data_IF_460148434761
#
_entry.id   IF_460148434761
#
_cell.length_a   1.000
_cell.length_b   1.000
_cell.length_c   1.000
_cell.angle_alpha   90.00
_cell.angle_beta   90.00
_cell.angle_gamma   90.00
#
_symmetry.space_group_name_H-M   'P 1'
#
loop_
_entity.id
_entity.type
_entity.pdbx_description
1 polymer ?
#
# COMPACT_ATOMS: atom_id res chain seq x y z
N UNK A 1 38.66 -10.80 -25.78
CA UNK A 1 39.42 -9.34 -25.52
C UNK A 1 39.58 -9.04 -23.97
N UNK A 2 40.66 -8.37 -24.09
CA UNK A 2 40.47 -7.64 -22.26
C UNK A 2 39.67 -6.82 -22.36
N UNK A 3 39.34 -6.52 -20.96
CA UNK A 3 38.58 -5.22 -20.45
C UNK A 3 39.31 -4.11 -21.01
N UNK A 4 38.79 -3.01 -21.22
CA UNK A 4 39.25 -1.87 -21.58
C UNK A 4 39.48 -1.16 -20.26
N UNK A 5 40.60 -0.53 -20.10
CA UNK A 5 41.12 0.15 -18.62
C UNK A 5 40.38 1.10 -18.54
N UNK A 6 39.35 2.03 -19.46
CA UNK A 6 38.90 2.93 -18.63
C UNK A 6 37.61 2.16 -17.86
N UNK A 7 37.10 1.15 -18.48
CA UNK A 7 36.08 0.61 -17.43
C UNK A 7 36.56 -0.40 -16.28
N UNK A 8 37.99 -0.64 -16.19
CA UNK A 8 38.10 -1.31 -14.82
C UNK A 8 38.16 -0.26 -13.63
N UNK A 9 37.42 -0.72 -12.43
CA UNK A 9 36.55 -0.42 -11.24
C UNK A 9 37.79 0.86 -10.81
N UNK A 10 38.67 0.65 -10.53
CA UNK A 10 40.10 1.46 -9.99
C UNK A 10 40.04 2.60 -10.64
N UNK A 11 39.93 2.48 -12.03
CA UNK A 11 39.86 3.90 -13.20
C UNK A 11 38.89 4.89 -12.68
N UNK A 12 37.36 3.71 -13.25
CA UNK A 12 36.49 4.73 -13.04
C UNK A 12 36.60 5.40 -11.30
N UNK A 13 36.66 4.86 -10.59
CA UNK A 13 36.34 4.95 -8.55
C UNK A 13 37.61 6.70 -8.79
N UNK A 14 39.12 6.05 -9.47
CA UNK A 14 39.77 7.48 -9.88
C UNK A 14 39.23 8.98 -10.35
N UNK A 15 38.42 8.18 -11.44
CA UNK A 15 38.09 9.63 -12.53
C UNK A 15 36.46 10.15 -11.41
N UNK A 16 35.93 9.08 -10.59
CA UNK A 16 34.50 9.77 -10.27
C UNK A 16 35.24 10.37 -8.66
N UNK A 17 36.31 10.42 -8.25
CA UNK A 17 36.63 11.06 -7.20
C UNK A 17 37.15 12.41 -7.76
N UNK A 18 37.21 13.42 -9.19
CA UNK A 18 37.46 13.90 -9.75
C UNK A 18 36.83 15.22 -9.87
N UNK A 19 35.38 15.34 -8.99
CA UNK A 19 34.16 15.97 -9.44
C UNK A 19 33.32 15.71 -8.44
N UNK A 20 32.04 16.86 -8.19
CA UNK A 20 30.91 16.51 -7.79
C UNK A 20 30.14 15.45 -8.14
N UNK A 21 29.72 14.11 -7.43
CA UNK A 21 28.73 13.41 -8.17
C UNK A 21 27.43 14.29 -8.39
N UNK A 22 26.75 13.59 -9.53
CA UNK A 22 25.47 14.18 -10.16
C UNK A 22 24.46 13.58 -9.02
N UNK A 23 23.31 14.78 -8.90
CA UNK A 23 22.31 14.70 -8.27
C UNK A 23 22.58 14.30 -6.99
N UNK A 24 23.86 14.86 -5.86
CA UNK A 24 24.11 14.06 -4.96
C UNK A 24 23.20 14.48 -3.84
N UNK A 25 23.16 15.74 -3.78
CA UNK A 25 22.61 16.51 -2.37
C UNK A 25 20.91 16.16 -2.36
N UNK A 26 20.50 15.69 -3.55
CA UNK A 26 19.34 15.48 -3.83
C UNK A 26 18.63 13.53 -3.24
N UNK A 27 19.50 13.33 -3.89
CA UNK A 27 19.42 11.49 -3.54
C UNK A 27 19.85 11.51 -2.21
N UNK A 28 20.47 12.15 -1.79
CA UNK A 28 20.99 12.06 -0.25
C UNK A 28 20.67 12.89 0.86
N UNK A 29 19.10 13.77 0.33
CA UNK A 29 18.26 14.29 1.06
C UNK A 29 17.57 14.08 2.48
N UNK A 30 17.58 14.23 3.06
CA UNK A 30 16.78 13.51 4.68
C UNK A 30 15.43 14.32 4.48
N UNK A 31 14.99 15.15 3.80
CA UNK A 31 13.84 15.75 3.95
C UNK A 31 12.49 14.97 3.57
N UNK A 32 11.35 15.18 3.72
CA UNK A 32 11.19 15.97 4.74
C UNK A 32 11.64 15.37 6.27
N UNK A 33 11.55 14.24 6.23
CA UNK A 33 11.56 13.93 8.23
C UNK A 33 12.61 14.48 9.15
N UNK A 34 13.80 15.17 8.49
CA UNK A 34 14.76 15.96 8.76
C UNK A 34 14.22 17.68 9.19
N UNK A 35 13.35 17.91 8.71
CA UNK A 35 13.02 19.40 8.98
C UNK A 35 11.73 18.74 10.51
N UNK A 36 11.11 17.89 9.68
CA UNK A 36 10.23 17.62 10.72
C UNK A 36 10.07 17.32 11.83
N UNK A 37 11.60 16.83 12.55
CA UNK A 37 11.78 16.31 13.83
C UNK A 37 12.24 17.31 14.10
N UNK A 38 13.23 18.78 13.52
CA UNK A 38 13.68 19.64 13.84
C UNK A 38 13.23 20.55 14.18
N UNK A 39 11.49 20.82 13.66
CA UNK A 39 10.88 21.90 13.91
C UNK A 39 9.67 21.30 14.48
N UNK A 40 9.59 20.21 14.61
CA UNK A 40 8.30 20.09 15.58
C UNK A 40 8.57 18.69 16.92
N UNK A 41 9.88 18.61 17.33
CA UNK A 41 10.35 17.71 18.36
C UNK A 41 9.29 16.50 18.83
N UNK A 42 8.16 17.06 19.17
CA UNK A 42 6.69 16.27 19.70
C UNK A 42 6.29 15.19 18.99
N UNK A 43 6.45 15.34 17.60
CA UNK A 43 6.38 14.26 16.58
C UNK A 43 7.48 13.03 16.30
N UNK A 44 8.40 13.10 17.33
CA UNK A 44 9.71 12.00 17.74
C UNK A 44 8.86 10.83 18.03
N UNK A 45 9.22 9.83 16.93
CA UNK A 45 8.53 8.46 17.82
C UNK A 45 9.33 8.38 18.90
N UNK A 46 8.72 7.16 19.90
CA UNK A 46 8.79 6.79 21.15
C UNK A 46 10.28 5.81 21.31
N UNK A 47 11.10 5.97 21.88
CA UNK A 47 12.01 4.87 22.03
C UNK A 47 11.54 3.36 22.14
N UNK A 48 11.72 2.79 21.05
CA UNK A 48 11.23 1.15 21.66
C UNK A 48 11.57 0.65 23.15
N UNK A 49 13.05 1.08 23.68
CA UNK A 49 13.65 0.38 25.13
C UNK A 49 13.66 0.94 26.01
N UNK A 50 12.73 2.04 25.74
CA UNK A 50 12.32 2.89 27.42
C UNK A 50 10.78 2.67 27.01
N UNK A 51 10.69 2.78 28.42
CA UNK A 51 8.61 2.99 29.24
C UNK A 51 8.09 3.96 28.49
N UNK A 52 6.99 4.04 27.50
CA UNK A 52 6.18 4.74 26.60
C UNK A 52 6.00 5.93 27.85
N UNK A 53 6.21 7.25 27.65
CA UNK A 53 5.94 8.34 28.78
C UNK A 53 4.15 8.69 28.65
N UNK A 54 3.85 9.26 29.94
CA UNK A 54 2.45 8.89 30.36
C UNK A 54 2.59 10.66 30.03
N UNK A 55 1.56 11.41 29.34
CA UNK A 55 1.41 12.44 29.68
C UNK A 55 2.74 13.85 28.68
N UNK A 56 2.50 14.66 28.79
CA UNK A 56 3.39 16.08 28.18
C UNK A 56 2.89 16.00 26.35
N UNK A 57 3.82 16.55 25.86
CA UNK A 57 3.57 17.01 24.71
C UNK A 57 3.57 16.63 23.09
N UNK A 58 3.75 14.84 23.53
CA UNK A 58 4.01 13.75 22.71
C UNK A 58 3.11 13.63 21.40
N UNK A 59 3.09 13.40 20.71
CA UNK A 59 1.95 12.88 18.78
C UNK A 59 0.75 12.27 19.55
N UNK A 60 1.10 10.86 20.41
CA UNK A 60 0.17 10.23 20.86
C UNK A 60 -0.71 10.54 22.41
N UNK A 61 -0.05 11.28 22.81
CA UNK A 61 -1.13 12.09 23.58
C UNK A 61 -2.48 13.04 23.23
N UNK A 62 -3.17 12.37 22.13
CA UNK A 62 -3.42 13.08 21.50
C UNK A 62 -5.36 12.76 21.85
N UNK A 63 -6.31 13.86 21.72
CA UNK A 63 -7.76 13.75 21.98
C UNK A 63 -8.15 13.13 20.78
N UNK A 64 -9.60 12.99 20.94
CA UNK A 64 -10.64 12.97 19.41
C UNK A 64 -10.54 14.45 18.93
N UNK A 65 -10.75 14.69 17.82
CA UNK A 65 -10.46 16.17 16.83
C UNK A 65 -11.49 17.35 17.31
N UNK A 66 -12.41 16.95 18.39
CA UNK A 66 -13.18 18.09 18.53
C UNK A 66 -12.56 18.30 20.19
N UNK A 67 -11.61 17.64 20.79
CA UNK A 67 -10.93 17.88 21.71
C UNK A 67 -9.70 18.63 21.87
N UNK A 68 -9.03 18.82 20.43
CA UNK A 68 -7.81 19.88 20.11
C UNK A 68 -7.53 20.85 19.50
N UNK A 69 -6.92 22.14 20.13
CA UNK A 69 -7.11 23.04 20.13
C UNK A 69 -6.76 23.56 18.78
N UNK A 70 -6.27 22.96 17.79
CA UNK A 70 -6.18 23.19 16.44
C UNK A 70 -6.77 22.58 15.24
N UNK A 71 -7.71 22.20 15.84
CA UNK A 71 -8.75 21.48 15.07
C UNK A 71 -10.28 21.61 15.81
N UNK A 72 -10.42 22.56 17.26
CA UNK A 72 -11.50 23.26 17.60
C UNK A 72 -12.27 24.02 16.28
N UNK A 73 -13.54 23.94 16.42
CA UNK A 73 -14.48 24.62 15.15
C UNK A 73 -14.45 24.23 13.15
N UNK A 74 -13.13 23.50 13.46
CA UNK A 74 -12.93 23.30 12.31
C UNK A 74 -14.01 21.89 11.78
N UNK A 75 -14.13 21.83 10.41
CA UNK A 75 -15.15 21.09 9.82
C UNK A 75 -14.29 19.83 9.11
N UNK A 76 -13.97 18.76 9.89
CA UNK A 76 -12.92 17.54 9.49
C UNK A 76 -13.99 16.44 9.12
N UNK A 77 -13.79 15.91 7.89
CA UNK A 77 -14.44 14.83 7.38
C UNK A 77 -15.31 13.93 8.54
N UNK A 78 -16.11 13.82 7.92
CA UNK A 78 -17.59 12.38 8.60
C UNK A 78 -17.30 11.63 8.16
N UNK A 79 -18.27 10.54 8.37
CA UNK A 79 -18.51 9.33 7.86
C UNK A 79 -19.87 9.83 6.75
N UNK A 80 -19.71 9.40 5.68
CA UNK A 80 -20.82 10.21 4.36
C UNK A 80 -20.75 9.04 3.82
N UNK A 81 -21.84 9.11 3.19
CA UNK A 81 -22.54 8.48 1.97
C UNK A 81 -22.45 8.97 0.46
N UNK A 82 -22.20 10.41 0.79
CA UNK A 82 -22.15 11.45 -0.65
C UNK A 82 -21.37 11.49 -1.13
N UNK A 83 -21.10 10.96 -2.49
CA UNK A 83 -19.78 11.18 -3.56
C UNK A 83 -18.51 12.34 -3.24
N UNK A 84 -19.72 13.31 -3.73
CA UNK A 84 -19.31 15.03 -3.59
C UNK A 84 -18.40 15.53 -2.39
N UNK A 85 -19.23 14.92 -1.00
CA UNK A 85 -18.40 15.00 0.07
C UNK A 85 -17.16 14.52 0.22
N UNK A 86 -16.99 12.98 -0.09
CA UNK A 86 -16.13 12.53 0.39
C UNK A 86 -15.33 12.72 -1.10
N UNK A 87 -15.79 13.10 -2.43
CA UNK A 87 -14.39 14.27 -3.37
C UNK A 87 -13.48 15.25 -2.46
N UNK A 88 -14.58 16.04 -1.90
CA UNK A 88 -14.24 16.92 -1.10
C UNK A 88 -13.10 17.12 0.10
N UNK A 89 -13.79 16.51 0.75
CA UNK A 89 -12.90 15.37 1.76
C UNK A 89 -11.30 15.29 2.10
N UNK A 90 -11.45 14.30 0.72
CA UNK A 90 -10.13 14.00 0.36
C UNK A 90 -9.25 14.74 -0.09
N UNK A 91 -9.58 15.80 -1.50
CA UNK A 91 -9.20 16.64 -2.15
C UNK A 91 -8.24 17.33 -0.90
N UNK A 92 -9.62 18.21 0.12
CA UNK A 92 -9.12 19.24 0.93
C UNK A 92 -8.17 18.59 1.85
N UNK A 93 -8.39 17.90 2.88
CA UNK A 93 -7.88 17.09 4.01
C UNK A 93 -7.00 15.97 3.69
N UNK A 94 -7.16 15.28 2.44
CA UNK A 94 -6.00 13.87 2.43
C UNK A 94 -6.97 12.43 2.48
N UNK A 95 -7.55 12.98 3.46
CA UNK A 95 -8.27 11.32 3.26
C UNK A 95 -10.05 11.67 3.51
N UNK A 96 -11.30 10.66 3.50
CA UNK A 96 -12.47 10.82 3.55
C UNK A 96 -12.94 9.45 4.22
N UNK A 97 -14.38 9.32 5.08
CA UNK A 97 -14.94 8.22 5.39
C UNK A 97 -16.52 7.81 4.88
N UNK A 98 -16.24 6.82 4.14
CA UNK A 98 -17.46 6.08 3.79
C UNK A 98 -18.10 5.80 5.22
N UNK A 99 -19.33 6.29 5.58
CA UNK A 99 -20.59 5.83 6.12
C UNK A 99 -20.95 4.23 5.90
N UNK A 100 -21.04 3.22 6.63
CA UNK A 100 -21.74 2.02 6.45
C UNK A 100 -20.87 1.41 5.46
N UNK A 101 -20.16 1.46 4.61
CA UNK A 101 -19.07 0.78 3.97
C UNK A 101 -18.94 -0.46 3.71
N UNK A 102 -18.55 -1.21 5.07
CA UNK A 102 -19.00 -2.43 5.06
C UNK A 102 -20.48 -2.58 5.84
N UNK A 103 -21.74 -3.35 5.64
CA UNK A 103 -22.29 -3.97 6.63
C UNK A 103 -22.05 -4.33 7.58
N UNK A 104 -23.28 -4.56 8.83
CA UNK A 104 -22.80 -5.33 9.80
C UNK A 104 -22.46 -6.47 9.62
N UNK A 105 -23.17 -7.67 8.86
CA UNK A 105 -22.75 -8.87 8.37
C UNK A 105 -21.12 -8.83 7.51
N UNK A 106 -20.81 -7.90 6.87
CA UNK A 106 -19.66 -7.76 6.63
C UNK A 106 -18.69 -7.50 7.29
N UNK A 107 -18.88 -6.25 8.53
CA UNK A 107 -17.83 -6.16 9.57
C UNK A 107 -17.89 -7.51 10.22
N UNK A 108 -18.92 -8.20 11.02
CA UNK A 108 -19.00 -9.54 11.41
C UNK A 108 -18.06 -10.67 11.08
N UNK A 109 -18.41 -10.84 9.56
CA UNK A 109 -17.52 -11.94 8.43
C UNK A 109 -15.73 -11.26 9.06
N UNK A 110 -15.58 -9.95 8.73
CA UNK A 110 -14.25 -9.23 8.25
C UNK A 110 -13.85 -9.57 9.64
N UNK A 111 -13.99 -9.35 10.81
CA UNK A 111 -13.50 -9.55 11.86
C UNK A 111 -13.40 -10.74 12.41
N UNK A 112 -14.02 -11.83 12.61
CA UNK A 112 -13.77 -13.04 12.71
C UNK A 112 -13.10 -14.15 11.97
N UNK A 113 -12.69 -13.66 10.54
CA UNK A 113 -11.94 -14.55 9.99
C UNK A 113 -10.41 -13.76 10.40
N UNK A 114 -10.48 -12.88 10.42
CA UNK A 114 -9.16 -11.80 10.78
C UNK A 114 -8.74 -12.17 12.34
N UNK A 115 -9.40 -12.40 13.38
CA UNK A 115 -9.07 -12.80 14.34
C UNK A 115 -8.97 -13.98 14.57
N UNK A 116 -9.21 -15.08 13.97
CA UNK A 116 -8.74 -16.59 13.61
C UNK A 116 -7.89 -16.74 12.88
N UNK A 117 -7.71 -15.91 11.77
CA UNK A 117 -6.24 -16.05 11.48
C UNK A 117 -4.72 -15.48 12.66
N UNK A 118 -5.36 -14.46 13.02
CA UNK A 118 -4.24 -13.33 13.23
C UNK A 118 -3.62 -14.80 14.93
N UNK A 119 -4.88 -15.46 15.31
CA UNK A 119 -5.02 -16.59 16.26
C UNK A 119 -3.84 -17.45 15.94
N UNK A 120 -4.08 -17.91 14.99
CA UNK A 120 -3.97 -19.28 14.05
C UNK A 120 -2.37 -18.96 13.76
N UNK A 121 -2.01 -18.06 13.35
CA UNK A 121 -0.65 -17.62 12.89
C UNK A 121 0.18 -17.63 14.33
N UNK A 122 -0.27 -17.21 15.82
CA UNK A 122 0.45 -16.88 16.57
C UNK A 122 0.72 -18.10 17.17
N UNK A 123 -0.20 -18.92 17.09
CA UNK A 123 -0.30 -20.53 17.24
C UNK A 123 0.87 -21.30 16.72
N UNK A 124 1.28 -20.88 15.42
CA UNK A 124 1.77 -21.76 14.90
C UNK A 124 3.34 -21.37 14.49
N UNK A 125 3.45 -19.87 15.17
CA UNK A 125 4.74 -19.20 16.11
C UNK A 125 5.20 -18.68 14.49
N UNK A 126 4.17 -18.20 13.46
CA UNK A 126 4.83 -17.07 12.26
C UNK A 126 3.82 -15.52 12.52
N UNK A 127 3.02 -15.73 13.64
CA UNK A 127 2.90 -14.49 13.55
C UNK A 127 3.98 -12.81 13.51
N UNK A 128 3.38 -11.68 12.60
CA UNK A 128 4.35 -11.07 12.38
C UNK A 128 4.27 -9.73 13.18
N UNK A 129 5.02 -9.88 14.60
CA UNK A 129 4.92 -8.76 15.52
C UNK A 129 5.37 -7.48 15.47
N UNK A 130 4.98 -6.75 15.60
CA UNK A 130 5.82 -4.99 15.33
C UNK A 130 5.49 -4.22 16.87
N UNK A 131 6.20 -3.25 17.23
CA UNK A 131 6.03 -2.85 18.22
C UNK A 131 4.75 -2.35 18.99
N UNK A 132 3.54 -1.83 17.79
CA UNK A 132 2.25 -1.36 18.24
C UNK A 132 1.24 -2.77 18.20
N UNK A 133 1.60 -4.15 17.74
CA UNK A 133 1.18 -5.16 18.08
C UNK A 133 1.04 -5.89 16.71
N UNK A 134 0.17 -6.94 16.51
CA UNK A 134 0.64 -8.37 15.18
C UNK A 134 -0.40 -7.60 13.95
N UNK A 135 0.72 -7.91 13.13
CA UNK A 135 0.16 -7.83 11.41
C UNK A 135 -0.32 -9.29 10.89
N UNK A 136 -1.07 -9.22 10.09
CA UNK A 136 -1.76 -10.07 9.29
C UNK A 136 -0.89 -9.66 8.00
N UNK A 137 -0.20 -10.17 7.10
CA UNK A 137 0.24 -9.78 5.76
C UNK A 137 -0.48 -10.68 5.14
N UNK A 138 -0.60 -10.32 3.85
CA UNK A 138 -1.38 -10.97 2.55
C UNK A 138 -2.51 -11.51 2.65
N UNK A 139 -3.34 -10.71 2.82
CA UNK A 139 -4.24 -11.22 3.52
C UNK A 139 -5.52 -11.82 2.37
N UNK A 140 -5.24 -11.68 1.10
CA UNK A 140 -5.67 -12.34 -0.52
C UNK A 140 -5.78 -14.05 0.16
N UNK A 141 -4.76 -14.84 0.88
CA UNK A 141 -4.89 -15.94 1.07
C UNK A 141 -5.69 -16.47 2.11
N UNK A 142 -6.30 -15.80 2.89
CA UNK A 142 -6.58 -15.59 4.19
C UNK A 142 -8.23 -15.21 4.54
N UNK A 143 -8.89 -15.41 3.26
CA UNK A 143 -10.45 -15.75 3.18
C UNK A 143 -11.33 -14.72 1.91
N UNK A 144 -12.20 -15.53 1.47
CA UNK A 144 -13.56 -14.73 0.35
C UNK A 144 -13.46 -13.20 0.82
N UNK A 145 -13.63 -12.71 2.32
CA UNK A 145 -13.74 -11.55 2.44
C UNK A 145 -12.82 -10.89 2.04
N UNK A 146 -11.57 -10.62 1.87
CA UNK A 146 -10.21 -10.01 1.39
C UNK A 146 -10.11 -10.25 0.26
N UNK A 147 -10.73 -11.22 -0.37
CA UNK A 147 -10.45 -11.21 -1.89
C UNK A 147 -11.51 -10.10 -2.60
N UNK A 148 -12.85 -10.34 -2.10
CA UNK A 148 -13.94 -9.59 -2.35
C UNK A 148 -13.46 -8.46 -2.14
N UNK A 149 -12.86 -7.58 -0.98
CA UNK A 149 -12.15 -6.18 -0.76
C UNK A 149 -11.32 -5.80 -2.45
N UNK A 150 -10.42 -6.87 -2.27
CA UNK A 150 -9.33 -6.07 -3.53
C UNK A 150 -10.27 -6.18 -4.69
N UNK A 151 -11.22 -7.29 -5.00
CA UNK A 151 -12.09 -6.47 -6.16
C UNK A 151 -13.17 -5.94 -6.05
N UNK A 152 -13.11 -4.86 -4.73
CA UNK A 152 -13.91 -4.13 -4.66
C UNK A 152 -15.73 -4.64 -4.50
N UNK A 153 -16.27 -5.90 -4.27
CA UNK A 153 -17.44 -6.48 -4.36
C UNK A 153 -18.30 -5.95 -3.66
N UNK A 154 -19.31 -5.75 -4.00
CA UNK A 154 -20.80 -5.24 -3.31
C UNK A 154 -21.01 -6.64 -2.07
N UNK A 155 -21.02 -7.87 -2.33
CA UNK A 155 -20.93 -8.49 -1.37
C UNK A 155 -19.99 -8.52 -0.39
N UNK A 156 -19.33 -8.57 -0.33
CA UNK A 156 -18.41 -8.39 0.74
C UNK A 156 -17.68 -6.85 0.95
N UNK A 157 -17.85 -6.11 0.35
CA UNK A 157 -17.69 -4.27 1.16
C UNK A 157 -18.74 -3.81 0.27
N UNK A 158 -19.92 -3.38 0.48
CA UNK A 158 -21.49 -3.09 -0.01
C UNK A 158 -20.56 -1.49 -0.91
N UNK A 159 -19.97 -0.77 0.01
CA UNK A 159 -19.43 0.63 -0.48
C UNK A 159 -18.24 0.82 -1.74
N UNK A 160 -17.95 -1.01 -2.58
CA UNK A 160 -17.30 -1.32 -3.86
C UNK A 160 -17.30 -0.38 -4.83
N UNK A 161 -18.34 0.22 -5.56
CA UNK A 161 -18.13 1.01 -6.05
C UNK A 161 -18.13 2.57 -5.54
N UNK A 162 -18.00 3.10 -4.72
CA UNK A 162 -17.91 4.22 -4.38
C UNK A 162 -16.44 4.35 -4.29
N UNK A 163 -16.08 3.18 -3.40
CA UNK A 163 -14.60 3.06 -3.26
C UNK A 163 -13.85 3.32 -4.97
N UNK A 164 -14.08 2.54 -5.44
CA UNK A 164 -13.80 1.92 -7.02
C UNK A 164 -13.81 3.61 -7.64
N UNK A 165 -14.79 4.33 -7.89
CA UNK A 165 -15.35 5.72 -8.56
C UNK A 165 -14.35 6.84 -7.87
N UNK A 166 -13.77 7.16 -6.36
CA UNK A 166 -12.76 7.29 -6.00
C UNK A 166 -11.26 7.01 -6.42
N UNK A 167 -10.96 5.98 -6.32
CA UNK A 167 -9.79 5.63 -6.59
C UNK A 167 -9.57 5.95 -8.45
N UNK A 168 -10.49 5.66 -8.82
CA UNK A 168 -10.22 6.14 -10.60
C UNK A 168 -9.94 7.23 -10.57
N UNK A 169 -10.84 8.41 -10.05
CA UNK A 169 -10.14 9.42 -10.05
C UNK A 169 -9.07 10.48 -9.18
N UNK A 170 -8.28 9.67 -8.29
CA UNK A 170 -6.89 9.50 -8.23
C UNK A 170 -5.83 9.02 -8.79
N UNK A 171 -5.98 7.64 -8.97
CA UNK A 171 -4.77 7.06 -9.41
C UNK A 171 -5.46 6.60 -11.08
N UNK A 172 -6.39 7.16 -11.79
CA UNK A 172 -6.67 6.88 -12.95
C UNK A 172 -7.63 5.47 -12.81
N UNK A 173 -8.15 5.03 -14.12
CA UNK A 173 -8.82 3.51 -14.59
C UNK A 173 -7.66 2.68 -14.61
N UNK A 174 -7.57 1.19 -14.04
CA UNK A 174 -6.69 0.53 -14.28
C UNK A 174 -5.64 0.52 -12.76
N UNK A 175 -6.15 1.04 -12.04
CA UNK A 175 -5.41 0.61 -10.80
C UNK A 175 -4.98 -0.68 -10.04
N UNK A 176 -3.70 -0.95 -9.61
CA UNK A 176 -3.66 -2.54 -8.64
C UNK A 176 -3.04 -2.26 -7.00
N UNK A 177 -3.45 -3.49 -6.71
CA UNK A 177 -3.36 -3.63 -4.84
C UNK A 177 -1.95 -3.89 -4.88
N UNK A 178 -1.59 -2.84 -4.22
CA UNK A 178 0.24 -2.77 -3.91
C UNK A 178 0.32 -3.41 -2.80
N UNK A 179 -0.40 -3.72 -1.68
CA UNK A 179 -0.62 -4.49 -0.65
C UNK A 179 -1.76 -5.10 -0.12
N UNK A 180 -1.91 -5.53 0.99
CA UNK A 180 -3.42 -5.68 1.31
C UNK A 180 -3.23 -6.38 3.06
N UNK A 181 -3.32 -5.99 4.29
CA UNK A 181 -2.77 -6.34 5.16
C UNK A 181 -3.47 -5.35 6.47
N UNK A 182 -3.68 -6.45 7.86
CA UNK A 182 -4.18 -6.12 8.79
C UNK A 182 -3.25 -5.44 10.07
N UNK A 183 -3.61 -4.21 10.25
CA UNK A 183 -2.81 -3.84 11.41
C UNK A 183 -3.36 -3.78 12.73
N UNK A 184 -2.86 -4.59 13.56
CA UNK A 184 -3.07 -5.04 14.84
C UNK A 184 -2.59 -3.37 15.99
N UNK A 185 -3.60 -3.11 16.80
CA UNK A 185 -3.04 -2.47 18.15
C UNK A 185 -3.07 -3.39 19.16
N UNK A 186 -1.80 -3.66 19.59
CA UNK A 186 -2.20 -4.57 21.17
C UNK A 186 -2.18 -3.95 21.87
N UNK A 187 -2.87 -4.15 23.53
CA UNK A 187 -2.75 -3.73 24.82
C UNK A 187 -1.12 -3.36 25.32
N UNK A 188 -0.82 -2.26 25.45
CA UNK A 188 0.44 -1.94 25.83
C UNK A 188 1.32 -1.92 24.39
N UNK A 189 1.09 -1.72 23.15
CA UNK A 189 1.74 -1.46 22.27
C UNK A 189 2.17 0.02 22.30
N UNK A 190 3.00 0.37 21.09
CA UNK A 190 4.18 1.43 21.33
C UNK A 190 2.98 2.21 19.97
N UNK A 191 3.24 3.75 20.01
CA UNK A 191 2.25 4.25 18.99
C UNK A 191 3.60 3.75 17.69
N UNK A 192 2.99 3.92 16.18
CA UNK A 192 3.49 3.61 15.09
C UNK A 192 4.21 5.59 14.91
N UNK A 193 5.60 5.65 14.54
CA UNK A 193 6.08 6.96 14.24
C UNK A 193 5.19 7.22 13.15
N UNK A 194 4.65 8.76 13.03
CA UNK A 194 4.17 8.90 12.19
C UNK A 194 4.83 9.32 10.53
N UNK A 195 3.95 8.71 9.79
CA UNK A 195 4.99 8.41 8.22
C UNK A 195 3.74 8.37 7.70
N UNK A 196 4.44 8.92 5.89
CA UNK A 196 3.41 8.58 4.39
C UNK A 196 3.74 7.29 3.66
N UNK A 197 2.91 6.70 3.57
CA UNK A 197 3.07 5.17 2.41
C UNK A 197 3.87 5.86 1.09
N UNK A 198 3.65 6.95 0.91
CA UNK A 198 4.54 7.27 -0.23
C UNK A 198 5.73 7.72 -0.25
N UNK A 199 6.34 7.46 0.97
CA UNK A 199 7.88 7.40 1.53
C UNK A 199 9.24 6.81 0.24
N UNK A 200 8.99 6.03 0.00
CA UNK A 200 9.82 5.29 -0.99
C UNK A 200 9.82 6.04 -2.25
N UNK A 201 9.19 7.17 -2.59
CA UNK A 201 9.34 7.80 -3.43
C UNK A 201 9.91 9.66 -3.18
N UNK A 202 10.08 9.80 -1.49
CA UNK A 202 11.51 10.53 -1.45
C UNK A 202 12.89 10.71 -1.85
N UNK A 203 13.91 11.59 -2.19
CA UNK A 203 12.86 13.22 -1.84
C UNK A 203 11.78 13.56 -3.14
N UNK A 204 11.39 13.04 -4.02
CA UNK A 204 10.12 13.27 -5.06
C UNK A 204 8.74 13.52 -4.37
N UNK A 205 8.48 14.66 -4.75
CA UNK A 205 6.67 14.55 -4.40
C UNK A 205 6.17 14.99 -5.34
N UNK A 206 4.84 14.43 -5.65
CA UNK A 206 3.81 13.78 -6.65
C UNK A 206 2.91 14.93 -6.64
N UNK A 207 3.11 16.38 -7.11
CA UNK A 207 2.49 17.49 -6.62
C UNK A 207 0.93 17.23 -7.14
N UNK A 208 0.65 17.01 -8.63
CA UNK A 208 -1.00 16.95 -9.16
C UNK A 208 -1.94 15.96 -8.60
N UNK A 209 -1.45 14.79 -8.41
CA UNK A 209 -1.96 13.69 -7.91
C UNK A 209 -1.14 12.70 -6.78
N UNK A 210 -1.76 11.70 -5.56
CA UNK A 210 -1.11 10.92 -5.56
C UNK A 210 -0.72 9.42 -6.44
N UNK A 211 0.54 9.08 -5.86
CA UNK A 211 1.16 8.29 -6.55
C UNK A 211 0.18 6.68 -5.48
N UNK A 212 0.32 7.00 -4.79
CA UNK A 212 -0.86 5.40 -3.96
C UNK A 212 -2.32 6.38 -2.92
N UNK A 213 -3.00 5.31 -3.14
CA UNK A 213 -4.03 6.01 -2.08
C UNK A 213 -4.28 4.44 -1.71
N UNK A 214 -4.69 4.44 -0.08
CA UNK A 214 -5.38 4.00 1.08
C UNK A 214 -6.40 3.49 1.03
N UNK A 215 -7.13 2.35 1.22
CA UNK A 215 -7.97 1.73 1.60
C UNK A 215 -8.12 1.07 2.78
N UNK A 216 -9.21 1.84 3.69
CA UNK A 216 -9.02 1.02 5.48
C UNK A 216 -10.19 0.88 5.60
N UNK A 217 -10.08 -0.46 5.76
CA UNK A 217 -11.06 -1.45 6.34
C UNK A 217 -11.40 -0.97 7.66
N UNK A 218 -12.55 -0.87 8.24
CA UNK A 218 -12.89 -0.30 9.49
C UNK A 218 -13.47 -1.58 10.50
N UNK A 219 -13.37 -2.33 10.82
CA UNK A 219 -14.56 -3.73 11.11
C UNK A 219 -14.86 -3.82 12.47
N UNK A 220 -14.61 -2.72 13.00
CA UNK A 220 -14.57 -2.76 14.83
C UNK A 220 -14.30 -1.32 14.54
N UNK A 221 -15.37 -0.78 16.06
CA UNK A 221 -14.89 0.71 16.63
C UNK A 221 -13.87 1.18 17.20
N UNK A 222 -13.50 2.13 16.50
CA UNK A 222 -12.20 2.90 16.61
C UNK A 222 -12.14 3.91 16.99
N UNK A 223 -11.29 4.72 18.24
CA UNK A 223 -11.30 5.76 18.73
C UNK A 223 -9.75 6.16 19.43
N UNK A 224 -9.70 7.19 20.42
CA UNK A 224 -8.64 7.75 21.06
C UNK A 224 -8.34 6.25 22.04
N UNK A 225 -8.88 6.06 22.39
CA UNK A 225 -8.99 4.63 23.45
C UNK A 225 -8.04 3.47 23.27
N UNK A 226 -9.04 2.88 22.19
CA UNK A 226 -8.32 1.45 21.65
C UNK A 226 -7.34 1.32 20.48
N UNK A 227 -6.94 2.57 20.00
CA UNK A 227 -5.57 2.92 18.92
C UNK A 227 -6.06 3.20 17.66
N UNK A 228 -7.03 3.74 17.82
CA UNK A 228 -7.65 4.32 16.17
C UNK A 228 -7.02 5.19 15.73
N UNK A 229 -7.06 5.10 14.08
CA UNK A 229 -5.13 5.72 13.30
C UNK A 229 -5.08 7.42 13.82
N UNK A 230 -3.61 7.44 13.69
CA UNK A 230 -3.53 8.70 14.09
C UNK A 230 -3.64 9.02 12.55
N UNK A 231 -3.57 10.93 12.06
CA UNK A 231 -4.04 11.62 11.02
C UNK A 231 -3.84 12.88 11.50
N UNK A 232 -2.38 13.30 10.50
CA UNK A 232 -2.51 14.81 10.50
C UNK A 232 -3.66 15.34 9.27
N UNK A 233 -4.58 15.82 9.44
CA UNK A 233 -5.31 16.24 8.62
C UNK A 233 -4.53 17.46 7.77
N UNK A 234 -4.78 17.22 6.22
CA UNK A 234 -4.56 18.50 5.37
C UNK A 234 -2.54 18.64 4.92
N UNK A 235 -1.78 17.36 5.84
CA UNK A 235 -0.68 17.12 5.64
C UNK A 235 -0.03 16.86 4.57
N UNK A 236 -1.02 16.02 3.17
CA UNK A 236 -0.44 15.82 2.30
C UNK A 236 -0.02 17.07 1.70
N UNK A 237 -0.70 18.23 1.95
CA UNK A 237 -0.44 19.64 1.39
C UNK A 237 0.56 19.85 1.58
N UNK A 238 0.87 19.97 3.29
CA UNK A 238 2.01 20.48 3.71
C UNK A 238 3.19 20.12 2.83
N UNK A 239 3.51 18.62 2.47
CA UNK A 239 4.20 18.00 1.79
C UNK A 239 4.36 18.54 0.20
N UNK A 240 3.08 18.69 -0.31
CA UNK A 240 3.12 19.52 -1.25
C UNK A 240 3.80 20.50 -1.83
N UNK A 241 3.43 21.38 -1.13
CA UNK A 241 4.04 23.04 -0.65
C UNK A 241 6.04 22.70 -0.84
N UNK A 242 6.10 21.88 0.50
CA UNK A 242 7.21 21.68 0.54
C UNK A 242 8.16 21.57 -0.77
N UNK A 243 7.38 20.38 -1.60
CA UNK A 243 8.50 19.99 -2.92
C UNK A 243 9.32 19.16 -2.47
N UNK A 244 9.85 19.21 -3.96
CA UNK A 244 10.68 17.73 -3.98
C UNK A 244 12.31 18.16 -2.98
N UNK A 245 12.53 17.47 -1.81
CA UNK A 245 13.54 17.83 -1.71
C UNK A 245 13.23 18.86 -0.30
N UNK A 246 12.07 19.81 -0.52
CA UNK A 246 11.66 20.66 0.65
C UNK A 246 11.72 20.21 2.07
N UNK A 247 11.68 21.38 2.74
CA UNK A 247 11.35 21.22 3.98
C UNK A 247 10.15 21.28 4.79
N UNK A 248 9.54 20.73 5.44
CA UNK A 248 8.63 20.63 6.54
C UNK A 248 8.56 21.48 7.62
N UNK A 249 7.85 22.76 7.44
CA UNK A 249 8.01 23.50 8.70
C UNK A 249 6.81 24.08 9.26
N UNK A 250 6.11 23.64 8.83
CA UNK A 250 4.46 23.98 9.57
C UNK A 250 3.62 22.88 9.52
N UNK A 251 3.52 21.99 10.53
CA UNK A 251 3.02 20.63 10.38
C UNK A 251 1.90 20.83 11.97
N UNK A 252 0.33 20.46 12.06
CA UNK A 252 -0.78 20.83 12.10
C UNK A 252 -0.85 19.39 13.70
N UNK A 253 -1.38 19.36 14.96
CA UNK A 253 -1.68 18.26 15.77
C UNK A 253 -2.13 16.86 14.89
N UNK A 254 -2.03 15.63 15.20
CA UNK A 254 -2.39 14.54 14.99
C UNK A 254 -3.77 14.37 15.76
N UNK A 255 -4.66 13.68 15.24
CA UNK A 255 -5.90 13.35 15.84
C UNK A 255 -5.80 11.95 15.43
N UNK A 256 -6.48 11.51 16.80
CA UNK A 256 -7.34 9.79 16.83
C UNK A 256 -8.38 10.00 15.90
N UNK A 257 -8.59 9.24 15.11
CA UNK A 257 -9.38 8.89 14.21
C UNK A 257 -10.98 8.40 15.25
N UNK A 258 -12.03 8.81 15.13
CA UNK A 258 -13.29 8.30 15.64
C UNK A 258 -14.24 7.84 14.74
N UNK A 259 -14.16 6.39 14.43
CA UNK A 259 -15.48 6.02 13.52
C UNK A 259 -15.99 4.70 13.66
N UNK A 260 -17.11 4.42 13.71
CA UNK A 260 -17.90 3.26 14.28
C UNK A 260 -17.46 2.29 13.11
N UNK A 261 -17.66 0.87 13.45
CA UNK A 261 -17.81 -0.16 12.96
C UNK A 261 -18.47 -0.29 11.38
N UNK A 262 -17.67 -0.72 10.01
CA UNK A 262 -18.31 -0.60 9.14
C UNK A 262 -17.74 1.13 7.92
N UNK A 263 -17.21 1.95 8.85
CA UNK A 263 -16.39 3.08 8.13
C UNK A 263 -15.22 2.11 7.35
N UNK A 264 -15.14 2.77 5.92
CA UNK A 264 -13.82 2.35 5.23
C UNK A 264 -13.51 3.98 5.04
N UNK A 265 -12.13 3.92 5.73
CA UNK A 265 -11.44 5.54 5.18
C UNK A 265 -10.34 5.12 4.09
N UNK A 266 -10.57 6.21 3.16
CA UNK A 266 -9.71 6.51 1.96
C UNK A 266 -8.98 7.37 2.43
N UNK A 267 -7.53 7.25 1.67
CA UNK A 267 -6.59 8.19 2.02
C UNK A 267 -5.38 8.92 1.15
N UNK A 268 -4.95 9.40 1.13
CA UNK A 268 -4.10 9.98 -0.08
C UNK A 268 -2.39 9.50 1.03
N UNK A 269 -1.75 8.63 0.00
CA UNK A 269 -0.29 8.25 0.33
C UNK A 269 0.70 9.11 0.87
N UNK A 270 0.17 10.36 0.57
CA UNK A 270 0.73 11.77 1.53
C UNK A 270 0.47 12.53 2.28
N UNK A 271 -0.44 11.49 2.82
CA UNK A 271 -1.16 12.11 4.01
C UNK A 271 0.27 11.08 5.19
N UNK A 272 0.05 11.87 6.29
CA UNK A 272 0.85 11.66 7.76
C UNK A 272 -0.11 11.46 8.61
N UNK A 273 0.27 9.64 9.24
CA UNK A 273 -0.31 8.98 9.88
C UNK A 273 0.34 7.95 10.51
N UNK A 274 -0.32 7.38 11.28
CA UNK A 274 -0.17 6.17 11.92
C UNK A 274 -0.50 5.37 13.41
N UNK A 275 -0.23 4.24 13.33
CA UNK A 275 -0.86 3.52 14.67
C UNK A 275 -1.42 4.19 15.88
N UNK A 276 -2.15 4.45 16.43
CA UNK A 276 -2.32 5.02 18.14
C UNK A 276 -2.30 4.31 18.74
N UNK A 277 -2.13 4.72 20.20
CA UNK A 277 -1.98 3.38 21.45
C UNK A 277 -2.97 2.82 21.77
N UNK A 278 -3.49 1.95 21.63
CA UNK A 278 -4.33 1.36 22.83
C UNK A 278 -4.09 0.89 24.19
N UNK A 279 -5.12 1.70 24.76
CA UNK A 279 -5.26 2.16 26.44
C UNK A 279 -6.70 0.81 26.97
N UNK A 280 -7.13 -0.27 25.83
CA UNK A 280 -7.81 -0.96 26.64
C UNK A 280 -7.76 -2.57 26.88
N UNK A 281 -7.76 -3.17 27.09
CA UNK A 281 -7.32 -4.87 27.54
C UNK A 281 -7.45 -5.53 26.25
N UNK A 282 -8.38 -5.29 25.17
CA UNK A 282 -8.41 -6.25 23.60
C UNK A 282 -7.48 -5.74 22.30
N UNK A 283 -7.29 -6.42 21.59
CA UNK A 283 -6.56 -6.09 20.46
C UNK A 283 -7.59 -5.32 19.57
N UNK A 284 -7.17 -4.06 18.59
CA UNK A 284 -8.20 -4.11 17.90
C UNK A 284 -7.22 -3.58 16.43
N UNK A 285 -7.93 -4.38 15.51
CA UNK A 285 -7.47 -4.04 14.46
C UNK A 285 -8.17 -3.29 12.98
N UNK A 286 -7.61 -2.86 12.15
CA UNK A 286 -7.94 -2.23 11.00
C UNK A 286 -7.41 -2.70 10.12
N UNK A 287 -7.43 -3.11 8.85
CA UNK A 287 -6.89 -3.35 7.21
C UNK A 287 -6.40 -2.51 5.87
N UNK A 288 -4.96 -2.79 5.60
CA UNK A 288 -5.09 -1.23 5.07
C UNK A 288 -4.79 -1.79 3.66
N UNK A 289 -5.89 -1.31 2.39
CA UNK A 289 -5.23 -1.89 0.84
C UNK A 289 -4.75 -0.79 0.53
N UNK A 290 -3.44 -0.69 0.26
CA UNK A 290 -2.85 0.57 -1.20
C UNK A 290 -3.29 -0.02 -2.11
N UNK A 291 -3.62 0.83 -2.76
CA UNK A 291 -3.34 0.91 -4.35
C UNK A 291 -2.32 2.28 -5.05
N UNK A 292 -2.35 1.14 -6.40
CA UNK A 292 -1.23 1.80 -7.02
C UNK A 292 -1.37 2.18 -8.71
N UNK A 293 -0.72 2.93 -9.10
CA UNK A 293 -1.02 2.63 -10.74
C UNK A 293 0.20 1.57 -11.12
N UNK A 294 -0.38 0.85 -12.38
CA UNK A 294 0.10 -0.62 -12.81
C UNK A 294 0.91 -0.94 -12.83
N UNK A 295 2.05 0.34 -13.34
CA UNK A 295 3.23 0.43 -13.73
C UNK A 295 4.45 -0.01 -12.38
N UNK A 296 3.79 0.47 -11.34
CA UNK A 296 4.24 0.78 -9.97
C UNK A 296 5.17 -0.70 -9.69
N UNK A 297 6.13 -1.23 -9.26
CA UNK A 297 6.70 -2.01 -8.07
C UNK A 297 5.48 -2.44 -6.95
N UNK A 298 4.44 -3.57 -7.25
CA UNK A 298 3.72 -3.71 -5.42
C UNK A 298 4.85 -4.32 -3.95
N UNK A 299 4.08 -3.70 -3.51
CA UNK A 299 4.99 -4.06 -2.20
C UNK A 299 5.11 -5.30 -1.71
N UNK A 300 3.25 -6.07 -2.14
CA UNK A 300 3.76 -7.54 -2.00
C UNK A 300 3.69 -7.98 -2.90
N UNK A 301 4.38 -8.85 -3.79
CA UNK A 301 4.80 -9.86 -4.37
C UNK A 301 4.32 -11.17 -4.79
N UNK A 302 2.36 -10.20 -4.93
CA UNK A 302 0.96 -11.31 -5.85
C UNK A 302 2.12 -12.75 -6.52
N UNK A 303 2.40 -12.47 -7.23
CA UNK A 303 2.97 -13.45 -8.16
C UNK A 303 3.68 -14.67 -7.20
N UNK A 304 4.40 -14.40 -6.34
CA UNK A 304 4.92 -15.61 -5.71
C UNK A 304 3.95 -15.49 -4.49
N UNK A 305 3.20 -14.22 -3.48
CA UNK A 305 2.90 -15.04 -2.39
C UNK A 305 1.35 -15.37 -2.74
N UNK A 306 0.73 -15.12 -3.79
CA UNK A 306 -1.09 -16.05 -3.43
C UNK A 306 -0.57 -16.98 -3.88
N UNK A 307 -2.09 -17.94 -3.23
CA UNK A 307 -2.33 -19.37 -3.37
C UNK A 307 -2.29 -20.01 -4.68
N UNK A 308 -1.64 -21.12 -5.61
CA UNK A 308 -2.48 -21.07 -6.70
C UNK A 308 -3.54 -21.70 -7.36
N UNK A 309 -4.74 -21.81 -6.27
CA UNK A 309 -5.83 -21.86 -6.62
C UNK A 309 -6.58 -21.03 -6.52
N UNK A 310 -6.61 -19.82 -5.59
CA UNK A 310 -6.50 -18.30 -5.84
C UNK A 310 -6.27 -18.00 -7.00
N UNK A 311 -4.90 -18.01 -7.70
CA UNK A 311 -4.83 -17.85 -9.26
C UNK A 311 -5.64 -18.45 -9.85
N UNK A 312 -5.81 -19.73 -10.07
CA UNK A 312 -6.92 -20.50 -10.71
C UNK A 312 -8.18 -19.89 -11.21
N UNK A 313 -8.54 -19.95 -9.79
CA UNK A 313 -9.90 -19.23 -9.80
C UNK A 313 -10.13 -17.81 -10.14
N UNK A 314 -9.17 -17.02 -9.66
CA UNK A 314 -9.54 -15.51 -10.04
C UNK A 314 -9.82 -15.13 -10.96
N UNK A 315 -10.84 -13.96 -10.95
CA UNK A 315 -11.57 -13.35 -11.92
C UNK A 315 -10.75 -12.42 -13.07
N UNK A 316 -10.61 -12.11 -13.73
CA UNK A 316 -10.23 -11.19 -14.79
C UNK A 316 -9.69 -9.97 -13.88
N UNK A 317 -10.46 -9.60 -13.26
CA UNK A 317 -10.49 -8.66 -12.27
C UNK A 317 -9.83 -8.23 -11.79
N UNK A 318 -9.66 -9.41 -10.20
CA UNK A 318 -8.84 -9.99 -9.25
C UNK A 318 -7.11 -10.33 -10.17
N UNK A 319 -6.90 -10.89 -10.90
CA UNK A 319 -5.94 -10.88 -11.65
C UNK A 319 -5.03 -9.80 -11.98
N UNK A 320 -5.98 -8.49 -12.82
CA UNK A 320 -5.59 -7.11 -12.75
C UNK A 320 -4.98 -6.36 -11.42
N UNK A 321 -6.12 -6.85 -10.64
CA UNK A 321 -5.09 -5.99 -8.89
C UNK A 321 -4.24 -6.39 -8.64
N UNK A 322 -3.84 -8.05 -9.24
CA UNK A 322 -2.33 -8.55 -8.47
C UNK A 322 -1.37 -8.57 -9.49
N UNK A 323 -1.82 -7.68 -10.44
CA UNK A 323 -0.35 -7.32 -11.36
C UNK A 323 0.43 -8.28 -12.21
N UNK A 324 -1.06 -9.40 -12.42
CA UNK A 324 -0.84 -10.74 -13.24
C UNK A 324 -1.27 -9.82 -14.99
N UNK A 325 -1.64 -8.69 -15.12
CA UNK A 325 -1.56 -7.80 -16.25
C UNK A 325 -0.25 -7.13 -16.77
N UNK A 326 0.72 -7.60 -17.47
CA UNK A 326 1.54 -7.06 -18.13
C UNK A 326 1.64 -6.25 -19.31
N UNK A 327 2.39 -4.91 -19.30
CA UNK A 327 2.35 -3.94 -19.89
C UNK A 327 4.18 -3.12 -20.31
N UNK A 328 4.13 -2.67 -21.37
CA UNK A 328 5.06 -1.94 -22.18
C UNK A 328 6.26 -1.58 -21.11
N UNK A 329 5.56 -0.65 -19.92
CA UNK A 329 6.07 -0.43 -18.93
C UNK A 329 6.74 -1.29 -17.32
N UNK A 330 5.81 -2.59 -17.48
CA UNK A 330 6.14 -3.05 -16.22
C UNK A 330 5.19 -5.05 -16.83
N UNK A 331 6.11 -5.81 -15.47
CA UNK A 331 5.52 -6.92 -15.11
C UNK A 331 5.69 -7.73 -16.98
N UNK A 332 6.17 -7.83 -18.06
CA UNK A 332 6.67 -8.74 -19.15
C UNK A 332 7.40 -9.33 -18.56
N UNK A 333 7.08 -11.01 -18.98
CA UNK A 333 7.62 -12.41 -19.12
C UNK A 333 8.26 -12.48 -20.21
N UNK A 334 9.60 -12.57 -20.36
CA UNK A 334 10.51 -12.90 -21.63
C UNK A 334 9.88 -12.20 -22.85
N UNK A 335 9.69 -10.60 -22.38
CA UNK A 335 8.92 -9.92 -23.28
C UNK A 335 7.67 -9.94 -23.85
N UNK A 336 7.07 -11.02 -23.51
CA UNK A 336 5.55 -11.14 -23.31
C UNK A 336 4.45 -10.16 -22.64
N UNK A 337 3.79 -8.94 -23.08
CA UNK A 337 2.93 -8.37 -22.63
C UNK A 337 4.06 -6.98 -23.24
N UNK A 338 5.07 -6.95 -23.72
CA UNK A 338 5.57 -5.51 -24.54
C UNK A 338 4.73 -5.23 -25.44
N UNK A 339 4.08 -4.03 -25.76
CA UNK A 339 2.73 -2.84 -26.17
C UNK A 339 1.30 -3.67 -25.58
N UNK A 340 1.73 -4.29 -24.57
CA UNK A 340 0.49 -4.83 -23.82
C UNK A 340 -0.24 -3.15 -23.39
N UNK A 341 -1.64 -3.59 -23.29
CA UNK A 341 -2.50 -2.31 -23.23
C UNK A 341 -2.31 -2.43 -21.30
N UNK A 342 -1.99 -3.01 -20.62
CA UNK A 342 -2.01 -3.15 -19.13
C UNK A 342 -3.07 -3.38 -18.43
N UNK A 343 -4.42 -3.19 -18.97
CA UNK A 343 -5.83 -3.30 -18.72
C UNK A 343 -6.37 -4.47 -18.66
N UNK A 344 -7.90 -4.40 -17.61
CA UNK A 344 -8.53 -6.03 -17.28
C UNK A 344 -8.80 -6.54 -18.69
N UNK A 345 -8.83 -7.45 -18.59
CA UNK A 345 -8.76 -9.11 -19.62
C UNK A 345 -7.90 -8.56 -20.98
N UNK A 346 -6.89 -7.95 -21.20
CA UNK A 346 -5.74 -8.09 -22.14
C UNK A 346 -5.59 -9.02 -22.53
N UNK A 347 -5.13 -9.97 -23.48
CA UNK A 347 -4.80 -11.65 -23.34
C UNK A 347 -3.55 -11.55 -23.83
N UNK A 348 -3.17 -10.29 -24.38
CA UNK A 348 -1.79 -9.95 -24.28
C UNK A 348 -0.80 -9.55 -23.40
N UNK A 349 -1.24 -9.07 -22.55
CA UNK A 349 -1.05 -8.80 -21.13
C UNK A 349 -0.75 -9.87 -19.93
N UNK A 350 -1.97 -11.11 -20.20
CA UNK A 350 -2.31 -11.97 -19.47
C UNK A 350 -1.10 -12.81 -18.57
N UNK A 351 -0.14 -12.60 -17.76
CA UNK A 351 0.59 -13.36 -17.47
C UNK A 351 0.34 -15.00 -16.46
N UNK A 352 -0.75 -14.89 -16.60
CA UNK A 352 -1.62 -15.86 -15.76
C UNK A 352 -0.83 -17.29 -15.62
N UNK A 353 -0.59 -17.71 -17.23
CA UNK A 353 -0.89 -18.92 -17.64
C UNK A 353 0.97 -19.45 -17.50
N UNK A 354 1.96 -18.27 -17.38
CA UNK A 354 3.47 -18.31 -16.67
C UNK A 354 3.06 -18.74 -15.37
N UNK A 355 2.63 -18.17 -14.47
CA UNK A 355 2.29 -18.15 -13.15
C UNK A 355 1.76 -20.11 -12.81
N UNK A 356 0.54 -20.34 -13.73
CA UNK A 356 0.55 -21.58 -13.84
C UNK A 356 1.47 -23.15 -14.01
N UNK A 357 2.31 -22.61 -15.04
CA UNK A 357 3.40 -23.22 -15.50
C UNK A 357 4.58 -23.66 -14.28
N UNK A 358 4.82 -22.55 -13.35
CA UNK A 358 5.36 -22.69 -12.71
C UNK A 358 5.29 -23.62 -11.49
N UNK A 359 3.80 -23.32 -11.11
CA UNK A 359 2.86 -24.12 -9.63
C UNK A 359 3.38 -25.13 -10.40
N UNK A 360 3.06 -25.70 -11.57
CA UNK A 360 3.37 -27.06 -12.57
C UNK A 360 4.12 -27.53 -12.26
N UNK A 361 5.27 -27.01 -12.24
CA UNK A 361 6.85 -27.17 -12.39
C UNK A 361 7.42 -27.46 -14.11
N UNK A 362 6.38 -26.78 -14.87
CA UNK A 362 6.68 -27.27 -16.29
C UNK A 362 7.04 -25.87 -17.11
N UNK A 363 7.03 -24.83 -16.15
CA UNK A 363 7.35 -23.32 -16.76
C UNK A 363 9.02 -23.78 -17.41
N UNK A 364 9.01 -23.80 -18.77
CA UNK A 364 10.51 -23.94 -19.67
C UNK A 364 10.57 -22.30 -20.16
N UNK A 365 11.87 -21.92 -19.32
CA UNK A 365 12.49 -20.50 -19.89
C UNK A 365 13.05 -20.60 -21.24
N UNK A 366 13.76 -19.28 -21.62
CA UNK A 366 14.49 -18.99 -22.78
C UNK A 366 15.40 -18.94 -22.15
N UNK A 367 16.49 -19.91 -21.92
CA UNK A 367 18.03 -19.24 -22.08
C UNK A 367 19.12 -19.53 -23.66
N UNK A 368 20.50 -19.29 -22.69
CA UNK A 368 21.38 -19.07 -24.16
C UNK A 368 20.72 -20.45 -25.07
N UNK A 369 20.45 -19.98 -26.40
CA UNK A 369 20.14 -20.99 -27.38
C UNK A 369 21.18 -20.99 -28.37
N UNK A 370 21.87 -22.88 -28.63
CA UNK A 370 22.79 -23.57 -29.68
C UNK A 370 22.02 -22.47 -31.11
N UNK A 371 23.47 -22.72 -32.18
CA UNK A 371 23.18 -22.74 -33.51
C UNK A 371 21.65 -23.25 -33.99
N UNK A 372 20.94 -21.83 -34.68
CA UNK A 372 19.84 -22.23 -34.90
C UNK A 372 19.19 -23.50 -35.57
N UNK A 373 20.32 -24.46 -36.50
CA UNK A 373 19.96 -25.34 -36.86
C UNK A 373 19.70 -26.56 -35.97
N UNK A 374 20.21 -26.32 -35.16
CA UNK A 374 20.35 -27.64 -33.49
C UNK A 374 19.74 -26.81 -32.71
N UNK A 375 17.99 -25.91 -32.59
CA UNK A 375 17.29 -25.74 -31.85
C UNK A 375 15.95 -26.35 -31.93
N UNK A 376 15.50 -27.12 -31.14
CA UNK A 376 14.24 -27.86 -30.39
C UNK A 376 13.26 -26.97 -30.92
N UNK A 377 12.28 -26.40 -31.47
CA UNK A 377 10.89 -25.64 -31.61
C UNK A 377 9.93 -26.23 -30.26
N UNK A 378 10.16 -27.25 -29.45
CA UNK A 378 9.01 -27.56 -29.22
C UNK A 378 9.09 -27.11 -26.99
N UNK A 379 7.98 -26.71 -26.85
CA UNK A 379 8.12 -26.65 -25.25
C UNK A 379 8.73 -25.35 -24.59
N UNK A 380 8.94 -24.21 -24.93
CA UNK A 380 8.93 -23.12 -24.55
C UNK A 380 7.84 -22.50 -24.09
N UNK A 381 7.52 -22.32 -22.63
CA UNK A 381 6.08 -21.78 -22.19
C UNK A 381 6.02 -20.43 -23.04
N UNK A 382 6.61 -19.73 -23.66
CA UNK A 382 6.14 -18.49 -23.85
C UNK A 382 5.75 -18.21 -25.75
N UNK A 383 6.50 -19.43 -26.05
CA UNK A 383 5.35 -20.04 -27.28
C UNK A 383 3.94 -20.57 -26.83
N UNK A 384 3.90 -21.44 -26.28
CA UNK A 384 2.70 -21.72 -25.97
C UNK A 384 1.68 -20.73 -25.80
N UNK A 385 1.78 -19.25 -24.63
CA UNK A 385 1.26 -18.62 -24.43
C UNK A 385 0.72 -17.57 -25.32
N UNK A 386 1.84 -17.00 -26.26
CA UNK A 386 1.80 -16.53 -27.36
C UNK A 386 0.62 -16.39 -28.43
N UNK A 387 0.41 -18.50 -28.19
CA UNK A 387 -0.21 -19.01 -29.48
C UNK A 387 -1.59 -18.95 -29.16
N UNK A 388 -1.78 -18.52 -27.73
CA UNK A 388 -3.14 -18.82 -27.01
C UNK A 388 -3.50 -17.37 -27.02
N UNK A 389 -2.67 -16.62 -26.76
CA UNK A 389 -3.37 -14.98 -26.87
C UNK A 389 -3.61 -13.94 -28.11
N UNK A 390 -3.33 -14.93 -29.45
CA UNK A 390 -3.41 -14.33 -30.67
C UNK A 390 -4.39 -14.86 -31.14
N UNK A 391 -4.80 -16.47 -30.49
CA UNK A 391 -5.92 -16.83 -30.80
C UNK A 391 -7.22 -17.46 -29.74
N UNK A 392 -7.94 -15.99 -28.84
CA UNK A 392 -8.52 -16.66 -28.00
C UNK A 392 -9.60 -17.63 -28.32
N UNK A 393 -10.21 -18.63 -27.38
CA UNK A 393 -10.93 -19.57 -27.53
C UNK A 393 -12.60 -18.50 -28.04
#
# INVERSE_FOLDING_TARGET
MGIPKAFLETEVAAAKAQGAPLFADFMASKEPYASLFRDHPWLRPPKLNEPLPSGGDHYWETAAAVDHPDWQGVDLPQPTKDFQQLRHDFGRWGYGLIEDGLSKAQCDAFLNRLLAQANAEAAAGIAHQTPSGQYVPCLINKGDCFRGCIEQDPEHVQAGPLIEAILNETLGEGWICHSFLANGADPGGYPQGLHIDQAPLLPWVTEAAPALVNTMFIPQDVDADNGGTLVIPGSHQNLIRAGSGGALTDMPRPINLKAPAGTIMLFDGRLWHGTGINRTDQRRFVATMSNVKPWMRQQENWVVSTLPEIIDAASPKLLHRLGMQALTYGATVEGFGLGASGRQGDQWGNIQAFRQAMDRGDYRRVGQLPDPRRVSQEGFTIKDVRSSAKNPL
#
